data_IF_026576668754
#
_entry.id   IF_026576668754
#
_cell.length_a   1.000
_cell.length_b   1.000
_cell.length_c   1.000
_cell.angle_alpha   90.00
_cell.angle_beta   90.00
_cell.angle_gamma   90.00
#
_symmetry.space_group_name_H-M   'P 1'
#
loop_
_entity.id
_entity.type
_entity.pdbx_description
1 polymer ?
#
# COMPACT_ATOMS: atom_id res chain seq x y z
N UNK A 1 -2.46 1.83 19.75
CA UNK A 1 -1.74 2.17 18.48
C UNK A 1 -0.27 2.00 19.18
N UNK A 2 0.34 1.01 18.40
CA UNK A 2 1.86 0.88 18.24
C UNK A 2 2.36 1.50 16.86
N UNK A 3 2.88 2.55 16.87
CA UNK A 3 4.03 3.30 15.71
C UNK A 3 5.30 2.38 15.19
N UNK A 4 4.72 1.05 15.18
CA UNK A 4 5.92 0.37 14.63
C UNK A 4 6.12 0.92 13.15
N UNK A 5 7.62 1.13 12.55
CA UNK A 5 7.82 1.43 11.35
C UNK A 5 8.85 0.03 11.06
N UNK A 6 8.08 -0.51 9.72
CA UNK A 6 8.09 -1.47 8.90
C UNK A 6 8.78 -0.82 8.08
N UNK A 7 9.40 -1.80 6.67
CA UNK A 7 9.81 -1.80 5.70
C UNK A 7 9.18 -0.87 5.01
N UNK A 8 7.58 -1.42 4.47
CA UNK A 8 6.97 -0.48 4.05
C UNK A 8 6.22 0.85 4.63
N UNK A 9 6.24 0.99 5.74
CA UNK A 9 5.58 1.95 6.53
C UNK A 9 7.03 3.30 5.91
N UNK A 10 8.57 2.84 5.98
CA UNK A 10 9.15 3.49 5.75
C UNK A 10 9.55 4.33 4.64
N UNK A 11 9.01 3.10 3.64
CA UNK A 11 9.36 4.10 2.07
C UNK A 11 7.99 4.82 2.32
N UNK A 12 6.85 4.39 2.63
CA UNK A 12 5.66 5.66 2.60
C UNK A 12 6.28 6.64 2.74
N UNK A 13 7.11 6.74 4.29
CA UNK A 13 7.59 8.21 4.62
C UNK A 13 8.30 8.69 3.99
N UNK A 14 9.29 8.33 3.00
CA UNK A 14 10.11 8.99 2.27
C UNK A 14 9.77 9.11 0.87
N UNK A 15 8.65 8.67 0.32
CA UNK A 15 7.96 8.98 -0.72
C UNK A 15 7.38 10.47 -0.41
N UNK A 16 5.78 10.08 0.95
CA UNK A 16 5.13 11.48 0.94
C UNK A 16 5.18 11.27 2.28
N UNK A 17 5.24 11.88 3.91
CA UNK A 17 5.16 11.72 4.96
C UNK A 17 3.96 12.00 5.51
N UNK A 18 3.00 12.88 4.91
CA UNK A 18 1.50 12.07 4.89
C UNK A 18 0.99 10.99 4.51
N UNK A 19 1.31 10.33 3.42
CA UNK A 19 1.06 9.15 3.29
C UNK A 19 1.44 8.28 4.43
N UNK A 20 2.61 8.12 5.08
CA UNK A 20 2.83 7.43 5.58
C UNK A 20 1.61 7.75 7.45
N UNK A 21 1.35 9.04 7.60
CA UNK A 21 0.61 9.10 8.67
C UNK A 21 -0.68 9.05 8.17
N UNK A 22 -1.20 8.83 7.37
CA UNK A 22 -2.83 8.14 7.18
C UNK A 22 -2.66 7.02 6.64
N UNK A 23 -1.47 5.96 6.52
CA UNK A 23 -1.40 4.81 6.28
C UNK A 23 -1.08 4.48 7.71
N UNK A 24 -1.06 4.73 8.59
CA UNK A 24 -1.21 4.50 10.15
C UNK A 24 -2.39 4.89 11.23
N UNK A 25 -2.90 5.98 10.81
CA UNK A 25 -4.16 6.51 11.83
C UNK A 25 -5.10 6.87 10.91
N UNK A 26 -4.97 7.06 9.99
CA UNK A 26 -6.60 7.09 9.13
C UNK A 26 -6.59 6.40 8.01
N UNK A 27 -6.35 4.76 7.59
CA UNK A 27 -6.24 4.12 6.89
C UNK A 27 -7.67 4.27 5.80
N UNK A 28 -8.88 4.51 6.26
CA UNK A 28 -10.60 4.33 6.13
C UNK A 28 -10.40 5.24 5.31
N UNK A 29 -9.45 6.61 5.13
CA UNK A 29 -9.09 7.54 3.95
C UNK A 29 -8.46 7.12 2.27
N UNK A 30 -8.02 5.80 2.73
CA UNK A 30 -7.22 5.56 1.31
C UNK A 30 -7.97 5.05 0.31
N UNK A 31 -8.16 5.52 -0.82
CA UNK A 31 -8.96 5.60 -1.97
C UNK A 31 -8.91 3.84 -2.13
N UNK A 32 -10.41 3.21 -2.40
CA UNK A 32 -10.79 1.76 -2.65
C UNK A 32 -10.02 1.31 -4.05
N UNK A 33 -9.67 0.56 -4.05
CA UNK A 33 -9.09 -0.50 -5.30
C UNK A 33 -10.21 -0.68 -6.40
N UNK A 34 -9.92 -0.04 -7.00
CA UNK A 34 -11.29 -0.17 -8.55
C UNK A 34 -10.79 -1.46 -9.31
N UNK A 35 -12.00 -1.94 -9.55
CA UNK A 35 -12.26 -3.31 -9.96
C UNK A 35 -10.88 -3.87 -11.21
N UNK A 36 -10.48 -2.51 -12.22
CA UNK A 36 -9.67 -2.27 -13.13
C UNK A 36 -8.42 -2.19 -12.72
N UNK A 37 -8.18 -1.35 -11.52
CA UNK A 37 -6.74 -1.64 -10.87
C UNK A 37 -6.55 -3.24 -10.41
N UNK A 38 -7.25 -3.31 -9.55
CA UNK A 38 -7.29 -5.04 -8.65
C UNK A 38 -7.26 -6.47 -10.39
N UNK A 39 -7.66 -6.37 -10.35
CA UNK A 39 -7.47 -7.32 -12.55
C UNK A 39 -5.95 -6.96 -12.88
N UNK A 40 -5.48 -5.94 -12.68
CA UNK A 40 -4.16 -5.47 -12.72
C UNK A 40 -3.04 -6.12 -12.14
N UNK A 41 -3.74 -5.86 -10.48
CA UNK A 41 -2.94 -6.49 -9.37
C UNK A 41 -2.34 -7.92 -9.54
N UNK A 42 -3.92 -9.08 -9.71
CA UNK A 42 -4.43 -9.98 -10.18
C UNK A 42 -3.33 -10.95 -10.96
N UNK A 43 -3.14 -10.08 -12.62
CA UNK A 43 -2.76 -10.49 -13.14
C UNK A 43 -0.85 -10.13 -12.93
N UNK A 44 -0.34 -9.26 -12.18
CA UNK A 44 0.90 -9.06 -11.89
C UNK A 44 1.60 -10.41 -11.06
N UNK A 45 0.27 -11.09 -10.08
CA UNK A 45 0.76 -12.39 -9.03
C UNK A 45 0.80 -13.05 -10.07
N UNK A 46 -0.36 -13.64 -10.97
CA UNK A 46 0.09 -14.97 -12.16
C UNK A 46 1.43 -14.74 -12.58
N UNK A 47 1.97 -13.42 -13.23
CA UNK A 47 3.14 -13.13 -14.16
C UNK A 47 4.43 -13.34 -12.63
N UNK A 48 4.31 -12.87 -11.73
CA UNK A 48 5.27 -13.64 -10.58
C UNK A 48 5.22 -14.89 -9.55
N UNK A 49 4.16 -15.90 -9.89
CA UNK A 49 4.32 -17.29 -9.81
C UNK A 49 4.89 -17.90 -10.78
N UNK A 50 5.00 -17.08 -11.96
CA UNK A 50 5.75 -17.83 -13.65
C UNK A 50 7.47 -17.76 -13.31
N UNK A 51 7.96 -16.44 -12.30
CA UNK A 51 9.37 -16.00 -12.84
C UNK A 51 10.01 -17.06 -11.61
#
# INVERSE_FOLDING_TARGET
>A
MSFLITKSRYLKGLQCPKLFWISIIEPERMPEVDEAQQKLFDEGHVVGEMA
#
